data_IF_945576633995
#
_entry.id   IF_945576633995
#
_cell.length_a   1.000
_cell.length_b   1.000
_cell.length_c   1.000
_cell.angle_alpha   90.00
_cell.angle_beta   90.00
_cell.angle_gamma   90.00
#
_symmetry.space_group_name_H-M   'P 1'
#
loop_
_entity.id
_entity.type
_entity.pdbx_description
1 polymer ?
#
# COMPACT_ATOMS: atom_id res chain seq x y z
N UNK A 1 6.49 -14.49 6.53
CA UNK A 1 5.06 -13.60 7.43
C UNK A 1 4.45 -13.26 6.48
N UNK A 2 3.12 -12.73 6.89
CA UNK A 2 1.73 -12.16 5.99
C UNK A 2 1.63 -10.86 6.09
N UNK A 3 1.75 -10.00 5.67
CA UNK A 3 1.20 -8.75 5.26
C UNK A 3 0.66 -7.29 6.45
N UNK A 4 -0.38 -8.63 6.65
CA UNK A 4 -1.25 -7.74 8.09
C UNK A 4 -0.38 -7.81 9.51
N UNK A 5 0.19 -8.94 9.69
CA UNK A 5 1.36 -9.44 10.58
C UNK A 5 2.43 -8.42 10.49
N UNK A 6 2.90 -7.88 9.65
CA UNK A 6 3.99 -6.83 9.42
C UNK A 6 3.68 -5.57 9.88
N UNK A 7 2.55 -5.20 9.01
CA UNK A 7 1.32 -3.70 9.26
C UNK A 7 1.06 -3.41 11.15
N UNK A 8 0.76 -4.62 11.70
CA UNK A 8 0.72 -4.55 13.04
C UNK A 8 1.80 -4.18 13.68
N UNK A 9 2.74 -4.87 13.96
CA UNK A 9 4.38 -4.97 13.88
C UNK A 9 4.84 -3.26 13.99
N UNK A 10 4.23 -2.86 12.91
CA UNK A 10 4.79 -1.32 12.34
C UNK A 10 4.33 -0.34 13.06
N UNK A 11 2.84 -0.76 13.50
CA UNK A 11 2.03 0.23 14.16
C UNK A 11 2.32 0.04 15.44
N UNK A 12 2.85 -1.01 16.10
CA UNK A 12 3.21 -0.98 17.59
C UNK A 12 4.59 -0.60 17.50
N UNK A 13 5.28 -0.39 16.81
CA UNK A 13 7.10 0.33 16.62
C UNK A 13 6.64 1.67 16.82
N UNK A 14 5.70 2.46 16.23
CA UNK A 14 5.88 3.64 15.79
C UNK A 14 4.80 4.35 16.97
N UNK A 15 4.01 3.43 17.92
CA UNK A 15 3.21 3.72 19.11
C UNK A 15 4.02 3.87 20.39
N UNK A 16 5.34 3.24 20.29
CA UNK A 16 6.52 2.98 21.43
C UNK A 16 7.76 4.03 20.76
N UNK A 17 7.38 4.48 19.85
CA UNK A 17 8.69 5.87 19.20
C UNK A 17 8.85 6.92 20.12
N UNK A 18 10.10 6.55 21.15
CA UNK A 18 10.38 7.63 22.06
C UNK A 18 10.72 8.62 21.68
N UNK A 19 11.40 8.75 20.37
CA UNK A 19 12.11 10.18 19.54
C UNK A 19 11.65 10.49 18.07
N UNK A 20 11.97 11.37 18.01
CA UNK A 20 11.93 12.23 16.39
C UNK A 20 12.41 11.11 15.47
N UNK A 21 13.89 10.76 16.01
CA UNK A 21 14.43 9.58 14.96
C UNK A 21 14.07 8.34 14.70
N UNK A 22 13.48 7.87 15.86
CA UNK A 22 12.52 6.58 15.94
C UNK A 22 11.62 6.54 14.78
N UNK A 23 10.45 7.81 14.86
CA UNK A 23 9.56 8.07 14.20
C UNK A 23 10.13 8.04 12.49
N UNK A 24 11.22 9.19 12.46
CA UNK A 24 11.51 9.01 10.79
C UNK A 24 12.20 7.56 10.60
N UNK A 25 12.84 7.01 11.41
CA UNK A 25 12.83 5.47 10.82
C UNK A 25 11.76 4.55 11.13
N UNK A 26 11.20 4.49 11.55
CA UNK A 26 9.51 3.90 11.44
C UNK A 26 8.83 4.38 10.20
N UNK A 27 9.20 5.45 9.97
CA UNK A 27 8.18 5.78 8.39
C UNK A 27 9.20 5.34 7.29
N UNK A 28 10.51 5.43 7.37
CA UNK A 28 11.21 4.70 6.29
C UNK A 28 11.00 2.81 6.41
N UNK A 29 10.51 2.32 7.51
CA UNK A 29 10.12 0.89 7.48
C UNK A 29 8.66 0.92 6.93
N UNK A 30 7.97 1.92 7.45
CA UNK A 30 6.92 1.69 6.24
C UNK A 30 6.46 1.46 4.90
N UNK A 31 7.36 2.72 4.68
CA UNK A 31 8.01 2.82 3.02
C UNK A 31 8.09 1.50 2.38
N UNK A 32 9.33 0.62 3.13
CA UNK A 32 9.60 -0.46 2.66
C UNK A 32 8.71 -1.45 2.78
N UNK A 33 7.87 -1.61 3.26
CA UNK A 33 6.80 -2.42 3.63
C UNK A 33 5.62 -2.49 2.21
N UNK A 34 5.11 -0.69 2.18
CA UNK A 34 4.12 -0.42 1.04
C UNK A 34 5.06 -0.93 -0.44
N UNK A 35 6.54 -0.62 -0.59
CA UNK A 35 7.28 -1.23 -1.89
C UNK A 35 7.14 -2.73 -2.03
N UNK A 36 7.60 -3.43 -0.80
CA UNK A 36 7.68 -4.93 -0.83
C UNK A 36 6.57 -5.88 -1.17
N UNK A 37 5.38 -4.83 -0.49
CA UNK A 37 3.65 -5.38 -0.90
C UNK A 37 3.00 -4.94 -2.38
N UNK A 38 3.85 -3.80 -2.77
CA UNK A 38 3.77 -2.83 -4.39
C UNK A 38 4.39 -4.49 -5.14
N UNK A 39 5.70 -4.53 -4.70
CA UNK A 39 6.10 -5.82 -5.76
C UNK A 39 5.39 -6.94 -5.74
N UNK A 40 4.99 -7.29 -4.44
CA UNK A 40 4.48 -8.94 -4.02
C UNK A 40 2.92 -9.00 -5.27
N UNK A 41 2.06 -7.81 -4.78
CA UNK A 41 0.85 -7.57 -5.34
C UNK A 41 1.33 -7.08 -7.04
N UNK A 42 2.18 -7.14 -7.81
CA UNK A 42 2.71 -6.68 -9.40
C UNK A 42 2.92 -8.41 -9.80
N UNK A 43 3.38 -9.35 -8.90
CA UNK A 43 4.04 -10.59 -9.32
C UNK A 43 2.49 -11.52 -9.21
N UNK A 44 2.21 -11.67 -7.88
CA UNK A 44 0.81 -12.62 -7.78
C UNK A 44 0.13 -12.06 -7.66
N UNK A 45 -0.27 -10.73 -7.50
CA UNK A 45 -1.72 -10.12 -7.46
C UNK A 45 -2.74 -10.19 -8.16
N UNK A 46 -4.02 -10.17 -7.86
CA UNK A 46 -5.09 -9.66 -9.05
C UNK A 46 -3.94 -8.55 -10.30
N UNK A 47 -4.73 -8.98 -11.39
CA UNK A 47 -4.52 -8.45 -12.86
C UNK A 47 -4.88 -7.01 -12.64
N UNK A 48 -6.31 -6.37 -12.09
CA UNK A 48 -6.41 -5.32 -12.43
C UNK A 48 -5.76 -3.96 -11.45
N UNK A 49 -4.86 -4.55 -10.45
CA UNK A 49 -4.19 -4.23 -9.39
C UNK A 49 -2.56 -3.73 -9.58
N UNK A 50 -2.26 -4.93 -11.04
CA UNK A 50 -0.75 -5.09 -11.27
C UNK A 50 0.31 -3.51 -11.49
N UNK A 51 -0.58 -2.64 -12.49
CA UNK A 51 0.04 -1.53 -13.14
C UNK A 51 -0.02 -0.34 -11.31
N UNK A 52 -0.29 -0.46 -10.82
CA UNK A 52 -0.88 0.62 -9.49
C UNK A 52 0.49 -0.54 -8.39
N UNK A 53 0.15 -0.99 -8.47
CA UNK A 53 0.91 -2.34 -7.57
C UNK A 53 2.55 -2.05 -7.82
N UNK A 54 2.80 -2.34 -9.39
CA UNK A 54 4.11 -1.58 -9.83
C UNK A 54 4.87 -0.21 -9.39
N UNK A 55 4.00 0.62 -10.27
CA UNK A 55 4.42 2.19 -9.16
C UNK A 55 4.59 2.18 -7.32
N UNK A 56 3.68 1.41 -6.97
CA UNK A 56 3.92 1.38 -5.08
C UNK A 56 5.38 0.60 -5.08
N UNK A 57 5.60 -0.12 -5.30
CA UNK A 57 6.90 -1.03 -5.94
C UNK A 57 8.08 -0.31 -6.00
N UNK A 58 7.99 0.58 -7.24
CA UNK A 58 9.04 1.62 -7.73
C UNK A 58 8.74 3.25 -6.89
N UNK A 59 8.06 3.12 -5.71
CA UNK A 59 7.95 4.69 -5.14
C UNK A 59 9.86 4.68 -3.74
N UNK A 60 10.69 5.63 -4.60
CA UNK A 60 11.48 6.47 -3.78
C UNK A 60 12.88 5.70 -3.40
N UNK A 61 13.78 5.87 -3.21
CA UNK A 61 14.89 5.60 -2.70
C UNK A 61 15.00 5.62 -1.57
N UNK A 62 15.20 4.65 -0.47
CA UNK A 62 15.64 4.92 0.42
C UNK A 62 17.13 5.45 1.57
N UNK A 63 17.00 6.06 1.93
CA UNK A 63 18.28 6.32 3.29
C UNK A 63 18.77 5.05 3.46
N UNK A 64 20.43 4.48 3.16
CA UNK A 64 20.62 2.82 3.59
C UNK A 64 20.18 3.08 5.63
N UNK A 65 20.20 3.83 5.85
CA UNK A 65 20.15 3.85 7.70
C UNK A 65 19.18 2.92 7.75
N UNK A 66 19.53 1.26 7.32
CA UNK A 66 18.54 0.25 7.83
C UNK A 66 19.72 0.13 9.73
N UNK A 67 18.88 -0.10 10.98
CA UNK A 67 19.80 -0.46 12.30
C UNK A 67 20.46 -2.30 11.67
N UNK A 68 20.75 -2.83 12.46
CA UNK A 68 21.75 -3.61 12.73
C UNK A 68 20.46 -5.20 12.25
N UNK A 69 19.72 -4.94 12.35
CA UNK A 69 18.48 -6.12 11.18
C UNK A 69 17.70 -5.97 9.78
N UNK A 70 18.25 -4.95 9.10
CA UNK A 70 17.69 -4.26 7.78
C UNK A 70 15.94 -4.39 7.96
N UNK A 71 15.38 -3.91 7.15
CA UNK A 71 14.00 -3.71 6.58
C UNK A 71 13.23 -5.13 7.29
N UNK A 72 12.38 -4.46 7.62
CA UNK A 72 11.23 -5.69 8.12
C UNK A 72 10.47 -6.31 6.86
N UNK A 73 10.25 -5.36 6.19
CA UNK A 73 9.89 -5.85 4.74
C UNK A 73 10.32 -7.17 4.24
N UNK A 74 11.82 -7.41 4.36
CA UNK A 74 12.11 -8.24 3.70
C UNK A 74 11.63 -10.21 4.12
N UNK A 75 10.84 -9.86 5.20
CA UNK A 75 10.36 -11.02 5.83
C UNK A 75 8.67 -11.13 5.52
N UNK A 76 8.52 -9.81 4.12
CA UNK A 76 7.44 -10.37 4.04
C UNK A 76 7.33 -11.36 3.10
N UNK A 77 6.08 -12.48 2.93
CA UNK A 77 6.03 -13.60 1.86
C UNK A 77 4.94 -13.70 1.70
N UNK A 78 3.74 -13.35 1.88
CA UNK A 78 2.30 -13.17 0.78
C UNK A 78 1.38 -12.02 1.39
N UNK A 79 0.83 -11.83 0.29
CA UNK A 79 -0.08 -11.04 0.79
C UNK A 79 -1.46 -11.48 0.65
N UNK A 80 -2.41 -12.19 1.18
CA UNK A 80 -3.29 -13.52 1.38
C UNK A 80 -4.47 -12.48 0.80
N UNK A 81 -5.03 -11.81 1.68
CA UNK A 81 -6.02 -10.51 1.19
C UNK A 81 -5.43 -9.38 0.86
N UNK A 82 -5.64 -9.09 -0.09
CA UNK A 82 -5.05 -7.59 -1.12
C UNK A 82 -6.02 -6.67 -0.53
N UNK A 83 -7.28 -6.83 0.06
CA UNK A 83 -8.34 -5.80 0.21
C UNK A 83 -8.08 -5.01 1.73
N UNK A 84 -7.54 -6.19 2.60
CA UNK A 84 -7.60 -5.90 3.91
C UNK A 84 -6.12 -5.77 4.37
N UNK A 85 -5.24 -6.31 3.43
CA UNK A 85 -3.91 -5.60 3.67
C UNK A 85 -3.59 -4.40 3.55
N UNK A 86 -4.10 -3.74 1.86
CA UNK A 86 -4.20 -2.77 1.35
C UNK A 86 -4.73 -1.38 2.05
N UNK A 87 -5.93 -2.24 2.70
CA UNK A 87 -6.48 -1.26 3.87
C UNK A 87 -5.77 -0.56 5.12
N UNK A 88 -5.14 -1.86 5.49
CA UNK A 88 -4.16 -1.37 6.82
C UNK A 88 -3.10 -1.09 6.81
N UNK A 89 -2.26 -1.15 5.86
CA UNK A 89 -1.39 -0.85 4.99
C UNK A 89 -1.72 1.13 4.87
N UNK A 90 -2.64 1.59 4.23
CA UNK A 90 -3.12 2.91 4.25
C UNK A 90 -3.21 3.47 5.24
N UNK A 91 -3.81 3.23 6.67
CA UNK A 91 -3.94 3.44 7.79
C UNK A 91 -3.06 3.77 8.44
N UNK A 92 -1.38 2.51 8.64
CA UNK A 92 -0.56 2.51 8.86
C UNK A 92 0.57 3.71 8.55
N UNK A 93 0.11 4.08 6.31
CA UNK A 93 0.65 5.16 5.87
C UNK A 93 0.20 6.96 6.74
N UNK A 94 -1.11 6.75 6.83
CA UNK A 94 -1.41 7.96 7.49
C UNK A 94 -1.07 7.93 8.97
N UNK A 95 -0.90 7.31 10.01
CA UNK A 95 -0.63 7.39 11.11
C UNK A 95 0.77 7.86 11.13
N UNK A 96 1.77 7.10 10.03
CA UNK A 96 2.94 7.77 10.12
C UNK A 96 3.22 9.37 9.45
N UNK A 97 2.27 9.62 8.34
CA UNK A 97 2.30 10.93 8.37
C UNK A 97 1.68 11.63 9.40
N UNK A 98 1.17 11.34 9.77
CA UNK A 98 0.46 12.29 10.89
C UNK A 98 1.84 12.74 12.47
N UNK A 99 2.56 11.40 12.49
CA UNK A 99 3.73 11.66 13.17
C UNK A 99 5.00 12.27 13.00
N UNK A 100 4.87 12.67 11.46
CA UNK A 100 6.07 13.01 10.92
C UNK A 100 5.76 14.36 10.84
N UNK A 101 4.72 14.89 10.50
CA UNK A 101 4.10 16.27 10.87
C UNK A 101 4.59 16.88 11.95
N UNK A 102 4.06 16.38 13.06
CA UNK A 102 4.12 16.69 14.44
C UNK A 102 6.08 17.21 14.44
N UNK A 103 6.58 15.96 14.22
CA UNK A 103 8.10 16.26 14.42
C UNK A 103 8.57 17.57 13.69
N UNK A 104 8.19 17.09 12.49
CA UNK A 104 8.20 18.36 11.59
C UNK A 104 7.93 19.86 12.23
N UNK A 105 6.86 19.91 12.72
CA UNK A 105 6.60 21.54 13.52
C UNK A 105 7.21 21.69 14.94
N UNK A 106 7.69 20.76 15.38
CA UNK A 106 8.15 20.78 16.88
C UNK A 106 9.87 20.90 16.77
N UNK A 107 10.12 20.74 15.90
CA UNK A 107 11.83 20.60 15.36
C UNK A 107 12.67 21.60 15.56
N UNK A 108 13.69 22.16 15.93
CA UNK A 108 14.12 23.41 15.87
C UNK A 108 15.72 23.05 14.43
N UNK A 109 15.98 21.74 14.28
CA UNK A 109 16.89 20.96 13.61
C UNK A 109 16.87 20.85 11.98
N UNK A 110 16.99 21.66 11.53
CA UNK A 110 16.88 21.59 10.05
C UNK A 110 16.83 20.33 9.30
N UNK A 111 18.16 19.49 9.68
CA UNK A 111 18.52 18.35 8.79
C UNK A 111 17.44 17.45 9.23
N UNK A 112 17.15 17.55 10.58
CA UNK A 112 15.77 16.63 10.77
C UNK A 112 14.53 17.11 10.47
N UNK A 113 13.95 18.58 10.05
CA UNK A 113 13.01 19.19 9.21
C UNK A 113 13.08 18.31 8.07
N UNK A 114 13.70 18.73 6.81
CA UNK A 114 13.60 18.17 6.04
C UNK A 114 13.82 16.35 5.58
N UNK A 115 14.76 15.82 6.02
CA UNK A 115 14.29 14.04 6.61
C UNK A 115 12.76 13.60 7.22
N UNK A 116 11.77 14.90 7.64
CA UNK A 116 10.52 14.64 7.76
C UNK A 116 9.56 14.94 6.70
N UNK A 117 10.39 15.85 5.56
CA UNK A 117 9.52 16.43 4.70
C UNK A 117 9.61 14.91 3.54
N UNK A 118 10.37 14.98 3.34
CA UNK A 118 11.37 13.79 2.06
C UNK A 118 10.42 12.73 2.57
N UNK A 119 10.41 12.08 4.05
CA UNK A 119 9.37 10.99 4.23
C UNK A 119 7.73 11.27 4.24
N UNK A 120 7.86 12.47 4.39
CA UNK A 120 6.20 12.53 4.25
C UNK A 120 5.62 12.44 3.16
N UNK A 121 6.88 12.97 1.86
CA UNK A 121 6.03 13.14 0.48
C UNK A 121 6.37 11.78 -0.20
N UNK A 122 7.01 10.65 0.40
CA UNK A 122 7.13 9.74 0.03
C UNK A 122 6.24 8.53 0.62
N UNK A 123 5.64 9.28 1.86
CA UNK A 123 4.47 8.14 2.70
C UNK A 123 3.18 8.84 1.84
N UNK A 124 3.41 9.63 1.45
CA UNK A 124 1.88 10.83 0.66
C UNK A 124 1.55 9.93 -0.90
N UNK A 125 2.76 9.58 -1.43
CA UNK A 125 2.86 8.95 -2.77
C UNK A 125 2.39 7.76 -2.38
N UNK A 126 2.96 7.08 -1.36
CA UNK A 126 2.67 5.44 -1.50
C UNK A 126 1.10 5.52 -0.96
N UNK A 127 0.42 6.43 -0.28
CA UNK A 127 -0.60 6.56 0.11
C UNK A 127 -1.85 6.53 -0.81
N UNK A 128 -1.37 7.45 -1.47
CA UNK A 128 -2.45 7.72 -2.88
C UNK A 128 -2.42 6.36 -4.01
N UNK A 129 -1.06 5.59 -4.06
CA UNK A 129 -0.99 4.42 -4.96
C UNK A 129 -1.94 3.82 -4.24
N UNK A 130 -1.99 3.17 -2.69
CA UNK A 130 -3.12 2.52 -1.85
C UNK A 130 -4.10 2.85 -2.12
N UNK A 131 -4.57 4.30 -2.12
CA UNK A 131 -6.10 4.59 -1.93
C UNK A 131 -6.31 4.07 -3.88
N UNK A 132 -5.50 4.50 -4.63
CA UNK A 132 -6.07 4.01 -6.03
C UNK A 132 -5.98 1.97 -6.27
N UNK A 133 -5.34 1.70 -5.95
CA UNK A 133 -5.32 0.32 -5.65
C UNK A 133 -6.92 -0.40 -5.11
N UNK A 134 -6.96 0.52 -3.91
CA UNK A 134 -8.70 0.26 -3.51
C UNK A 134 -9.67 0.71 -3.94
N UNK A 135 -9.65 1.17 -5.04
CA UNK A 135 -10.88 2.21 -5.84
C UNK A 135 -10.55 1.08 -6.98
N UNK A 136 -10.07 0.01 -7.81
CA UNK A 136 -9.88 -0.49 -8.24
C UNK A 136 -10.09 -2.14 -7.66
N UNK A 137 -10.06 -2.49 -6.55
CA UNK A 137 -10.49 -3.59 -5.91
C UNK A 137 -12.05 -3.46 -5.87
N UNK A 138 -12.35 -2.24 -5.32
CA UNK A 138 -14.53 -2.00 -5.03
C UNK A 138 -15.05 -1.93 -6.23
N UNK A 139 -14.43 -1.32 -7.86
CA UNK A 139 -14.93 -1.77 -9.07
C UNK A 139 -15.24 -2.95 -9.57
N UNK A 140 -14.36 -3.80 -8.97
CA UNK A 140 -14.12 -5.10 -9.70
C UNK A 140 -15.11 -5.71 -8.81
N UNK A 141 -14.96 -5.32 -7.51
CA UNK A 141 -16.49 -6.74 -6.75
C UNK A 141 -18.03 -5.65 -7.06
N UNK A 142 -18.04 -4.92 -7.28
CA UNK A 142 -19.34 -4.12 -7.62
C UNK A 142 -19.74 -4.86 -9.45
N UNK A 143 -18.67 -5.18 -9.96
CA UNK A 143 -19.37 -5.62 -11.37
C UNK A 143 -19.24 -6.98 -11.08
N UNK A 144 -18.60 -8.07 -9.94
CA UNK A 144 -19.07 -9.34 -9.72
C UNK A 144 -20.36 -9.94 -9.16
N UNK A 145 -20.88 -8.02 -8.24
CA UNK A 145 -22.24 -8.26 -7.47
C UNK A 145 -23.11 -8.16 -8.18
N UNK A 146 -22.93 -7.65 -9.93
CA UNK A 146 -23.87 -7.14 -10.65
C UNK A 146 -24.69 -8.58 -10.99
N UNK A 147 -26.28 -8.59 -11.23
CA UNK A 147 -26.82 -9.91 -11.85
C UNK A 147 -26.54 -9.51 -13.27
N UNK A 148 -26.62 -10.83 -14.31
CA UNK A 148 -26.36 -10.94 -15.15
C UNK A 148 -27.33 -10.31 -15.83
N UNK A 149 -26.66 -9.05 -16.62
CA UNK A 149 -27.99 -8.40 -17.79
C UNK A 149 -29.20 -9.43 -18.41
N UNK A 150 -30.12 -9.74 -18.16
CA UNK A 150 -31.15 -10.36 -19.01
C UNK A 150 -31.36 -9.96 -20.44
N UNK A 151 -30.78 -8.90 -20.79
CA UNK A 151 -31.25 -8.55 -22.06
C UNK A 151 -30.05 -9.18 -22.71
N UNK A 152 -28.80 -9.48 -22.60
CA UNK A 152 -28.06 -10.19 -22.80
C UNK A 152 -28.62 -11.53 -24.01
N UNK A 153 -29.15 -12.66 -23.42
CA UNK A 153 -29.29 -13.97 -23.22
C UNK A 153 -29.85 -14.24 -24.50
N UNK A 154 -30.62 -13.20 -24.98
CA UNK A 154 -31.64 -13.60 -26.28
C UNK A 154 -30.75 -13.47 -27.54
N UNK A 155 -29.91 -14.45 -27.85
CA UNK A 155 -29.55 -14.59 -29.51
C UNK A 155 -30.53 -15.29 -30.12
N UNK A 156 -31.83 -14.86 -30.67
CA UNK A 156 -32.80 -15.47 -31.84
C UNK A 156 -32.41 -16.69 -32.32
N UNK A 157 -32.82 -17.76 -32.59
CA UNK A 157 -32.33 -19.17 -33.32
C UNK A 157 -32.56 -18.39 -35.02
N UNK A 158 -31.48 -18.69 -35.33
CA UNK A 158 -31.62 -18.55 -37.26
C UNK A 158 -32.26 -19.72 -37.32
N UNK A 159 -33.76 -19.03 -38.38
CA UNK A 159 -33.99 -20.37 -38.91
C UNK A 159 -33.39 -20.30 -39.88
N UNK A 160 -32.98 -21.23 -40.44
CA UNK A 160 -32.16 -22.24 -41.88
C UNK A 160 -33.56 -22.38 -42.36
N UNK A 161 -33.49 -21.73 -43.90
CA UNK A 161 -34.40 -21.55 -44.97
C UNK A 161 -34.34 -23.15 -45.76
N UNK A 162 -35.26 -24.25 -45.70
CA UNK A 162 -36.07 -25.42 -46.08
C UNK A 162 -36.04 -25.26 -47.80
N UNK A 163 -35.49 -26.29 -48.67
CA UNK A 163 -35.36 -25.90 -49.86
C UNK A 163 -36.51 -26.93 -49.85
#
# INVERSE_FOLDING_TARGET
>A
MEAERLIALGRHALAESGTAQDIVAEAWQAQALAQAMGNRLALCGPQELRGEARGLGETGEYPAVWGAGGPRAARLTEVADPHRALTALGELLGEVGIALVGVACATDDEGLYWQCIEAIDATDESGDRVRGMLRRLAVRDGERARPPDPARGRAAPRREPSC
#
